data_IF_871917333976
#
_entry.id   IF_871917333976
#
_cell.length_a   1.000
_cell.length_b   1.000
_cell.length_c   1.000
_cell.angle_alpha   90.00
_cell.angle_beta   90.00
_cell.angle_gamma   90.00
#
_symmetry.space_group_name_H-M   'P 1'
#
loop_
_entity.id
_entity.type
_entity.pdbx_description
1 polymer ?
#
# COMPACT_ATOMS: atom_id res chain seq x y z
N UNK A 1 18.11 4.70 -0.51
CA UNK A 1 17.66 5.55 -0.39
C UNK A 1 17.92 7.12 -0.33
N UNK A 2 19.05 7.66 0.08
CA UNK A 2 18.98 9.38 -0.65
C UNK A 2 18.94 9.63 -2.09
N UNK A 3 19.35 8.58 -3.11
CA UNK A 3 19.21 9.29 -4.37
C UNK A 3 18.36 8.70 -4.60
N UNK A 4 17.50 8.00 -4.24
CA UNK A 4 15.84 8.04 -4.79
C UNK A 4 15.16 9.61 -4.37
N UNK A 5 15.21 9.41 -2.93
CA UNK A 5 14.37 10.39 -2.28
C UNK A 5 14.77 12.18 -2.93
N UNK A 6 16.09 12.61 -3.36
CA UNK A 6 16.78 13.37 -4.25
C UNK A 6 15.73 14.02 -5.74
N UNK A 7 15.16 12.66 -6.02
CA UNK A 7 14.41 13.27 -7.41
C UNK A 7 13.06 13.60 -6.81
N UNK A 8 12.47 14.59 -7.78
CA UNK A 8 11.17 15.22 -7.16
C UNK A 8 9.87 14.32 -7.70
N UNK A 9 10.01 13.17 -8.71
CA UNK A 9 8.99 12.23 -8.83
C UNK A 9 9.03 11.43 -7.69
N UNK A 10 9.91 11.16 -7.17
CA UNK A 10 9.47 10.02 -5.58
C UNK A 10 9.11 11.77 -4.56
N UNK A 11 7.96 11.02 -3.74
CA UNK A 11 8.01 11.83 -2.37
C UNK A 11 7.85 10.40 -1.55
N UNK A 12 8.24 10.59 -0.18
CA UNK A 12 8.02 9.64 1.05
C UNK A 12 7.01 10.25 1.54
N UNK A 13 5.87 9.06 1.93
CA UNK A 13 4.98 8.85 2.44
C UNK A 13 5.04 8.12 3.63
N UNK A 14 5.37 9.02 4.76
CA UNK A 14 5.26 8.42 6.41
C UNK A 14 4.47 7.83 6.53
N UNK A 15 3.77 7.24 7.77
CA UNK A 15 3.16 6.60 8.50
C UNK A 15 2.67 8.09 9.45
N UNK A 16 2.42 9.34 9.17
CA UNK A 16 2.09 10.35 10.23
C UNK A 16 0.92 10.77 10.32
N UNK A 17 -0.26 9.95 9.54
CA UNK A 17 -1.32 10.26 9.67
C UNK A 17 -1.78 8.68 10.30
N UNK A 18 -3.07 9.25 11.32
CA UNK A 18 -3.27 7.78 11.88
C UNK A 18 -3.57 6.35 11.42
N UNK A 19 -4.86 7.76 10.65
CA UNK A 19 -6.01 6.57 10.02
C UNK A 19 -5.42 5.52 9.28
N UNK A 20 -4.13 5.83 9.04
CA UNK A 20 -3.41 4.32 7.92
C UNK A 20 -2.69 3.69 8.60
N UNK A 21 -1.97 4.01 10.13
CA UNK A 21 -1.96 2.63 11.33
C UNK A 21 -3.23 1.86 11.34
N UNK A 22 -4.13 2.90 11.65
CA UNK A 22 -5.47 1.92 12.22
C UNK A 22 -5.93 1.41 11.17
N UNK A 23 -6.05 1.45 9.83
CA UNK A 23 -6.57 1.24 8.87
C UNK A 23 -5.66 -0.49 8.01
N UNK A 24 -4.32 -0.06 8.37
CA UNK A 24 -3.40 -1.47 8.24
C UNK A 24 -3.99 -2.72 9.20
N UNK A 25 -4.11 -2.31 10.03
CA UNK A 25 -4.70 -3.26 11.06
C UNK A 25 -6.15 -3.95 11.04
N UNK A 26 -7.01 -2.90 10.31
CA UNK A 26 -8.46 -2.74 9.56
C UNK A 26 -8.82 -3.37 8.36
N UNK A 27 -7.62 -3.83 7.45
CA UNK A 27 -8.02 -4.47 6.30
C UNK A 27 -8.99 -5.40 6.04
N UNK A 28 -9.85 -4.93 4.92
CA UNK A 28 -11.20 -5.79 4.64
C UNK A 28 -10.67 -7.30 3.84
N UNK A 29 -10.95 -8.45 4.40
CA UNK A 29 -11.08 -9.52 4.01
C UNK A 29 -9.51 -10.21 4.59
N UNK A 30 -9.39 -11.44 3.82
CA UNK A 30 -7.79 -12.01 4.05
C UNK A 30 -6.92 -11.36 3.42
N UNK A 31 -5.54 -11.01 4.28
CA UNK A 31 -4.55 -10.75 3.42
C UNK A 31 -2.96 -11.00 4.57
N UNK A 32 -2.08 -10.91 3.84
CA UNK A 32 -0.68 -11.55 4.40
C UNK A 32 -0.62 -10.50 5.55
N UNK A 33 0.03 -11.35 7.06
CA UNK A 33 -0.05 -10.17 8.38
C UNK A 33 1.16 -9.54 8.61
N UNK A 34 2.14 -9.51 7.47
CA UNK A 34 2.94 -8.57 7.79
C UNK A 34 2.58 -7.18 7.40
N UNK A 35 3.46 -6.88 8.54
CA UNK A 35 3.33 -5.11 8.94
C UNK A 35 3.17 -4.17 7.28
N UNK A 36 4.30 -4.27 6.54
CA UNK A 36 4.93 -3.38 5.90
C UNK A 36 3.80 -3.54 4.51
N UNK A 37 3.49 -4.92 4.25
CA UNK A 37 2.41 -4.99 3.18
C UNK A 37 1.04 -4.25 3.75
N UNK A 38 0.98 -4.52 4.65
CA UNK A 38 -0.12 -3.71 5.22
C UNK A 38 -0.53 -2.20 5.36
N UNK A 39 0.76 -1.91 5.22
CA UNK A 39 1.02 -0.49 5.26
C UNK A 39 0.78 0.43 4.42
N UNK A 40 1.33 -0.75 3.24
CA UNK A 40 1.53 0.05 1.46
C UNK A 40 -0.19 0.14 1.12
N UNK A 41 -0.66 -1.38 1.52
CA UNK A 41 -2.41 -1.38 1.24
C UNK A 41 -2.64 -0.29 1.78
N UNK A 42 -2.77 0.06 3.07
CA UNK A 42 -3.60 1.04 3.84
C UNK A 42 -3.24 2.27 3.50
N UNK A 43 -1.90 2.47 2.81
CA UNK A 43 -1.87 3.65 2.76
C UNK A 43 -1.85 4.17 0.69
N UNK A 44 -1.91 2.87 0.16
CA UNK A 44 -3.06 3.22 -1.17
C UNK A 44 -4.21 3.67 -1.21
N UNK A 45 -5.03 2.60 -0.22
CA UNK A 45 -6.46 3.02 -0.08
C UNK A 45 -6.70 4.56 0.09
N UNK A 46 -5.73 4.67 0.98
CA UNK A 46 -6.33 6.14 1.73
C UNK A 46 -5.82 7.36 0.94
N UNK A 47 -5.21 7.04 -0.16
CA UNK A 47 -4.55 8.35 -0.62
C UNK A 47 -5.44 7.99 -2.16
N UNK A 48 -5.92 6.83 -2.40
CA UNK A 48 -7.17 6.60 -3.85
C UNK A 48 -6.05 5.50 -4.78
N UNK A 49 -4.75 5.68 -4.18
CA UNK A 49 -3.94 5.35 -5.41
C UNK A 49 -3.89 3.55 -5.90
N UNK A 50 -3.36 3.50 -7.02
CA UNK A 50 -2.68 1.99 -7.54
C UNK A 50 -1.41 1.68 -6.66
N UNK A 51 -1.23 0.33 -6.20
CA UNK A 51 -0.43 -0.04 -5.79
C UNK A 51 0.45 -0.98 -6.72
N UNK A 52 1.72 -0.51 -7.11
CA UNK A 52 2.18 -1.17 -8.25
C UNK A 52 3.44 -2.43 -7.69
N UNK A 53 2.68 -3.70 -8.22
CA UNK A 53 3.63 -4.87 -7.71
C UNK A 53 3.54 -6.04 -8.23
N UNK A 54 4.84 -6.91 -7.96
CA UNK A 54 4.96 -8.27 -8.08
C UNK A 54 4.08 -9.19 -7.76
N UNK A 55 3.68 -9.19 -5.94
CA UNK A 55 3.51 -9.65 -5.11
C UNK A 55 1.81 -10.39 -5.85
N UNK A 56 2.01 -11.66 -5.76
CA UNK A 56 0.37 -12.27 -6.32
C UNK A 56 -0.56 -12.45 -5.39
N UNK A 57 0.05 -12.24 -4.16
CA UNK A 57 -1.28 -11.97 -3.15
C UNK A 57 -1.58 -10.60 -3.00
N UNK A 58 -1.07 -9.90 -3.15
CA UNK A 58 -1.90 -8.76 -3.20
C UNK A 58 -2.29 -8.20 -4.46
N UNK A 59 -2.01 -8.94 -5.71
CA UNK A 59 -2.86 -8.76 -6.75
C UNK A 59 -4.01 -9.43 -6.77
N UNK A 60 -3.88 -10.48 -6.29
CA UNK A 60 -5.27 -11.46 -6.20
C UNK A 60 -6.16 -10.45 -4.99
N UNK A 61 -5.72 -10.05 -3.56
CA UNK A 61 -6.09 -9.26 -3.15
C UNK A 61 -6.72 -7.87 -3.83
N UNK A 62 -6.46 -7.28 -4.47
CA UNK A 62 -6.91 -5.90 -5.24
C UNK A 62 -7.96 -6.72 -6.32
N UNK A 63 -7.89 -7.38 -7.10
CA UNK A 63 -8.91 -8.13 -7.58
C UNK A 63 -10.04 -8.70 -7.13
N UNK A 64 -10.38 -8.82 -5.82
CA UNK A 64 -11.72 -8.60 -4.82
C UNK A 64 -11.84 -7.52 -4.70
N UNK A 65 -11.11 -6.24 -5.53
CA UNK A 65 -11.99 -5.29 -4.80
C UNK A 65 -11.43 -4.24 -3.86
N UNK A 66 -10.57 -4.97 -2.91
CA UNK A 66 -10.25 -4.19 -1.68
C UNK A 66 -9.14 -3.05 -2.32
N UNK A 67 -7.92 -3.21 -3.08
CA UNK A 67 -7.35 -1.83 -3.47
C UNK A 67 -6.65 -1.83 -5.12
N UNK A 68 -6.45 -1.24 -5.33
CA UNK A 68 -6.10 -0.57 -6.90
C UNK A 68 -5.18 -1.13 -7.01
N UNK A 69 -4.93 -1.95 -7.75
CA UNK A 69 -3.19 -2.62 -8.47
C UNK A 69 -2.91 -2.17 -9.83
N UNK A 70 -1.71 -2.02 -9.88
CA UNK A 70 -0.82 -1.91 -11.06
C UNK A 70 0.47 -3.24 -10.92
N UNK A 71 -0.09 -4.72 -11.97
CA UNK A 71 0.54 -5.54 -11.98
C UNK A 71 1.57 -4.88 -12.51
N UNK A 72 3.06 -4.93 -12.20
CA UNK A 72 4.69 -4.78 -12.92
C UNK A 72 5.11 -6.16 -13.14
#
# INVERSE_FOLDING_TARGET
>A
MALALSRPQFKLIGLTQPNTVIDSVNLPGEIHADPADRFLIATARNRSAALATHDDRIIAYGQSGHVKVLRI
#
